data_IF_220311720578
#
_entry.id   IF_220311720578
#
_cell.length_a   1.000
_cell.length_b   1.000
_cell.length_c   1.000
_cell.angle_alpha   90.00
_cell.angle_beta   90.00
_cell.angle_gamma   90.00
#
_symmetry.space_group_name_H-M   'P 1'
#
loop_
_entity.id
_entity.type
_entity.pdbx_description
1 polymer ?
#
# COMPACT_ATOMS: atom_id res chain seq x y z
N UNK A 1 -36.45 -36.20 -57.21
CA UNK A 1 -37.52 -34.96 -58.07
C UNK A 1 -36.72 -34.16 -57.00
N UNK A 2 -36.42 -32.87 -58.06
CA UNK A 2 -36.97 -31.48 -58.72
C UNK A 2 -36.99 -30.22 -57.30
N UNK A 3 -36.12 -29.59 -57.71
CA UNK A 3 -35.54 -28.45 -58.24
C UNK A 3 -34.84 -27.22 -57.29
N UNK A 4 -33.40 -26.83 -57.45
CA UNK A 4 -33.02 -26.44 -58.66
C UNK A 4 -33.14 -24.63 -58.58
N UNK A 5 -31.70 -23.77 -58.65
CA UNK A 5 -31.47 -22.70 -58.92
C UNK A 5 -29.92 -22.42 -58.14
N UNK A 6 -29.38 -22.46 -59.00
CA UNK A 6 -28.48 -21.19 -60.07
C UNK A 6 -27.71 -19.91 -59.36
N UNK A 7 -26.89 -20.00 -59.78
CA UNK A 7 -25.52 -19.82 -60.69
C UNK A 7 -25.04 -18.24 -60.48
N UNK A 8 -23.64 -18.36 -61.05
CA UNK A 8 -22.78 -16.84 -61.46
C UNK A 8 -21.71 -16.40 -60.18
N UNK A 9 -20.89 -16.11 -60.17
CA UNK A 9 -19.69 -16.25 -61.21
C UNK A 9 -18.27 -15.53 -61.30
N UNK A 10 -16.98 -16.41 -61.80
CA UNK A 10 -15.85 -15.59 -61.99
C UNK A 10 -15.06 -15.20 -60.96
N UNK A 11 -13.35 -15.38 -61.06
CA UNK A 11 -12.49 -16.02 -61.73
C UNK A 11 -11.63 -15.46 -61.05
N UNK A 12 -10.81 -16.95 -61.24
CA UNK A 12 -9.25 -17.27 -60.83
C UNK A 12 -8.45 -15.99 -61.86
N UNK A 13 -7.01 -15.36 -61.40
CA UNK A 13 -6.41 -16.42 -61.12
C UNK A 13 -4.75 -15.99 -60.47
N UNK A 14 -3.85 -16.63 -60.58
CA UNK A 14 -2.58 -17.12 -59.33
C UNK A 14 -1.82 -15.39 -60.01
N UNK A 15 -1.17 -14.52 -58.66
CA UNK A 15 -0.03 -13.75 -58.94
C UNK A 15 0.70 -13.38 -57.41
N UNK A 16 1.58 -13.34 -57.24
CA UNK A 16 2.78 -13.46 -56.01
C UNK A 16 2.78 -11.57 -55.46
N UNK A 17 3.50 -12.03 -54.14
CA UNK A 17 4.83 -11.29 -53.59
C UNK A 17 4.01 -10.63 -52.27
N UNK A 18 4.33 -10.68 -51.10
CA UNK A 18 4.81 -9.75 -50.01
C UNK A 18 4.12 -9.74 -48.85
N UNK A 19 5.27 -9.88 -47.85
CA UNK A 19 5.34 -9.25 -46.85
C UNK A 19 4.83 -10.09 -45.52
N UNK A 20 5.04 -10.74 -44.56
CA UNK A 20 5.66 -10.58 -43.03
C UNK A 20 4.27 -10.75 -42.04
N UNK A 21 4.21 -11.90 -41.67
CA UNK A 21 3.85 -12.23 -40.43
C UNK A 21 4.61 -12.09 -39.30
N UNK A 22 4.84 -11.42 -38.35
CA UNK A 22 5.96 -11.68 -36.99
C UNK A 22 5.14 -11.55 -35.99
N UNK A 23 5.09 -12.91 -35.78
CA UNK A 23 4.62 -13.41 -34.37
C UNK A 23 6.10 -13.58 -33.63
N UNK A 24 5.55 -13.00 -32.42
CA UNK A 24 6.62 -12.65 -31.20
C UNK A 24 7.35 -13.78 -30.93
N UNK A 25 8.92 -14.11 -31.39
CA UNK A 25 9.95 -14.87 -30.87
C UNK A 25 10.23 -14.70 -29.65
N UNK A 26 9.88 -15.72 -28.80
CA UNK A 26 10.85 -15.82 -27.53
C UNK A 26 11.81 -15.78 -27.89
N UNK A 27 13.06 -15.84 -27.33
CA UNK A 27 14.56 -16.08 -27.35
C UNK A 27 14.63 -17.00 -26.30
N UNK A 28 15.19 -18.12 -26.71
CA UNK A 28 15.04 -19.55 -25.68
C UNK A 28 16.33 -18.95 -25.24
N UNK A 29 16.46 -19.27 -23.52
CA UNK A 29 17.36 -18.88 -22.28
C UNK A 29 17.88 -20.06 -22.64
N UNK A 30 19.81 -19.74 -22.62
CA UNK A 30 20.77 -21.14 -22.45
C UNK A 30 20.83 -22.03 -21.65
N UNK A 31 20.14 -23.23 -21.57
CA UNK A 31 19.93 -24.17 -20.39
C UNK A 31 21.25 -24.57 -20.28
N UNK A 32 22.12 -24.04 -19.29
CA UNK A 32 23.32 -25.21 -19.27
C UNK A 32 23.19 -26.25 -18.34
N UNK A 33 23.14 -26.95 -19.31
CA UNK A 33 23.32 -28.71 -18.79
C UNK A 33 24.48 -28.64 -17.88
N UNK A 34 24.02 -29.75 -16.72
CA UNK A 34 24.69 -29.92 -15.20
C UNK A 34 25.42 -31.07 -15.99
N UNK A 35 26.27 -31.04 -16.78
CA UNK A 35 27.13 -32.41 -17.22
C UNK A 35 28.88 -31.83 -16.76
N UNK A 36 29.32 -30.98 -16.48
CA UNK A 36 30.82 -30.38 -16.65
C UNK A 36 30.94 -30.21 -14.89
N UNK A 37 29.41 -30.35 -14.24
CA UNK A 37 30.06 -30.32 -12.86
C UNK A 37 30.79 -31.37 -12.20
N UNK A 38 30.77 -32.63 -12.83
CA UNK A 38 31.30 -34.34 -11.95
C UNK A 38 32.91 -34.58 -12.16
N UNK A 39 33.79 -33.41 -12.63
CA UNK A 39 35.12 -33.31 -12.72
C UNK A 39 35.51 -32.21 -11.92
N UNK A 40 36.36 -32.22 -10.43
CA UNK A 40 36.98 -31.62 -9.98
C UNK A 40 38.13 -30.71 -10.63
N UNK A 41 38.52 -29.35 -10.03
CA UNK A 41 39.31 -28.53 -10.70
C UNK A 41 38.81 -27.68 -12.07
N UNK A 42 38.06 -26.73 -12.00
CA UNK A 42 37.94 -25.38 -12.43
C UNK A 42 38.04 -24.24 -11.68
N UNK A 43 38.50 -23.53 -11.86
CA UNK A 43 38.74 -21.91 -11.38
C UNK A 43 37.54 -21.46 -12.31
N UNK A 44 36.79 -20.81 -11.56
CA UNK A 44 35.89 -19.78 -12.39
C UNK A 44 35.98 -18.76 -13.27
N UNK A 45 37.10 -18.34 -13.05
CA UNK A 45 38.05 -17.09 -13.30
C UNK A 45 38.10 -17.52 -15.00
N UNK A 46 38.22 -17.96 -15.67
CA UNK A 46 38.77 -18.28 -17.49
C UNK A 46 37.35 -18.12 -17.74
N UNK A 47 36.46 -18.99 -17.40
CA UNK A 47 35.40 -18.86 -18.17
C UNK A 47 34.62 -17.25 -18.36
N UNK A 48 34.64 -16.43 -17.30
CA UNK A 48 34.17 -15.04 -17.60
C UNK A 48 34.90 -14.29 -18.57
N UNK A 49 36.66 -14.38 -18.78
CA UNK A 49 37.51 -13.66 -19.30
C UNK A 49 37.39 -14.10 -21.05
N UNK A 50 36.81 -15.14 -21.23
CA UNK A 50 36.80 -15.48 -22.55
C UNK A 50 35.34 -14.91 -23.28
N UNK A 51 33.62 -14.70 -21.94
CA UNK A 51 33.05 -14.47 -22.32
C UNK A 51 32.59 -13.02 -22.33
N UNK A 52 33.36 -11.98 -21.71
CA UNK A 52 33.27 -10.85 -22.11
C UNK A 52 34.20 -10.21 -22.40
N UNK A 53 35.42 -11.06 -23.46
CA UNK A 53 36.35 -10.69 -24.77
C UNK A 53 35.72 -10.46 -25.52
N UNK A 54 34.31 -11.48 -25.98
CA UNK A 54 33.32 -11.80 -27.05
C UNK A 54 32.59 -10.62 -27.14
N UNK A 55 31.73 -10.62 -25.71
CA UNK A 55 31.17 -9.22 -25.27
C UNK A 55 31.19 -7.83 -26.03
N UNK A 56 32.76 -8.24 -25.44
CA UNK A 56 33.49 -6.54 -25.54
C UNK A 56 33.97 -6.46 -27.13
N UNK A 57 34.38 -7.14 -27.81
CA UNK A 57 34.37 -6.87 -29.44
C UNK A 57 32.79 -7.15 -30.11
N UNK A 58 31.96 -7.80 -29.66
CA UNK A 58 30.88 -7.40 -30.13
C UNK A 58 30.18 -5.83 -29.64
N UNK A 59 30.28 -5.26 -28.80
CA UNK A 59 29.70 -4.35 -27.91
C UNK A 59 30.56 -2.64 -28.81
N UNK A 60 32.19 -2.96 -29.28
CA UNK A 60 32.76 -2.70 -29.51
C UNK A 60 32.18 -2.00 -31.62
N UNK A 61 31.61 -3.62 -32.02
CA UNK A 61 31.68 -3.02 -33.22
C UNK A 61 30.40 -2.59 -33.30
N UNK A 62 29.30 -2.52 -32.37
CA UNK A 62 27.94 -2.13 -32.44
C UNK A 62 28.41 -0.25 -31.82
N UNK A 63 29.28 -0.09 -31.52
CA UNK A 63 29.39 1.28 -30.89
C UNK A 63 30.39 2.03 -31.97
N UNK A 64 30.53 1.55 -33.25
CA UNK A 64 30.99 2.27 -34.38
C UNK A 64 29.62 3.33 -34.99
N UNK A 65 28.40 2.26 -35.09
CA UNK A 65 27.55 2.80 -36.05
C UNK A 65 26.42 3.72 -35.13
N UNK A 66 26.57 3.70 -33.90
CA UNK A 66 25.55 5.03 -33.30
C UNK A 66 25.93 6.43 -32.77
N UNK A 67 24.79 7.26 -32.98
CA UNK A 67 25.58 8.35 -32.20
C UNK A 67 25.64 8.46 -30.76
N UNK A 68 26.85 8.67 -30.28
CA UNK A 68 27.79 8.87 -29.37
C UNK A 68 26.82 8.88 -27.73
N UNK A 69 25.66 9.70 -28.09
CA UNK A 69 25.20 10.43 -26.38
C UNK A 69 24.38 9.13 -26.15
N UNK A 70 23.66 8.61 -26.93
CA UNK A 70 22.80 7.37 -26.16
C UNK A 70 23.70 5.99 -25.52
N UNK A 71 24.97 5.92 -26.19
CA UNK A 71 25.64 4.71 -25.82
C UNK A 71 26.20 5.35 -24.10
N UNK A 72 26.48 6.62 -24.30
CA UNK A 72 27.13 7.13 -22.69
C UNK A 72 26.11 6.71 -21.69
N UNK A 73 24.59 6.98 -22.00
CA UNK A 73 23.46 7.23 -21.19
C UNK A 73 23.48 5.53 -20.68
N UNK A 74 23.51 4.60 -21.28
CA UNK A 74 23.52 2.85 -21.38
C UNK A 74 24.67 2.35 -20.75
N UNK A 75 25.73 3.28 -20.86
CA UNK A 75 26.82 2.35 -20.03
C UNK A 75 26.47 2.88 -18.39
N UNK A 76 26.34 4.21 -18.92
CA UNK A 76 25.81 5.00 -17.40
C UNK A 76 24.74 4.24 -16.48
N UNK A 77 23.81 3.54 -17.06
CA UNK A 77 22.56 2.69 -16.38
C UNK A 77 23.53 1.74 -15.91
N UNK A 78 24.49 0.68 -16.83
CA UNK A 78 24.74 -0.45 -16.02
C UNK A 78 26.14 -0.10 -15.45
N UNK A 79 26.65 0.55 -15.04
CA UNK A 79 27.54 1.20 -13.56
C UNK A 79 26.61 1.56 -12.37
N UNK A 80 25.44 1.91 -12.59
CA UNK A 80 24.93 2.13 -11.51
C UNK A 80 24.25 0.89 -11.09
N UNK A 81 24.14 -0.27 -12.37
CA UNK A 81 23.43 -1.26 -11.80
C UNK A 81 24.73 -1.97 -11.38
N UNK A 82 26.02 -2.12 -11.35
CA UNK A 82 27.04 -2.94 -10.80
C UNK A 82 27.64 -2.02 -9.38
N UNK A 83 26.72 -0.87 -9.02
CA UNK A 83 26.86 0.20 -7.46
C UNK A 83 26.13 -1.00 -6.61
N UNK A 84 24.51 -1.46 -7.14
CA UNK A 84 23.88 -1.92 -6.48
C UNK A 84 23.85 -3.27 -6.39
N UNK A 85 24.87 -4.32 -7.53
CA UNK A 85 25.02 -5.40 -6.98
C UNK A 85 26.63 -5.80 -6.12
N UNK A 86 27.32 -4.63 -6.26
CA UNK A 86 28.38 -4.33 -5.54
C UNK A 86 27.93 -4.06 -3.90
N UNK A 87 26.82 -3.45 -3.89
CA UNK A 87 26.39 -2.75 -2.30
C UNK A 87 25.67 -4.31 -1.73
N UNK A 88 25.34 -5.30 -2.80
CA UNK A 88 24.95 -6.96 -2.25
C UNK A 88 26.14 -7.36 -1.63
N UNK A 89 26.95 -7.34 -1.50
CA UNK A 89 27.88 -7.62 -1.32
C UNK A 89 28.72 -7.48 0.52
N UNK A 90 27.84 -6.91 0.99
CA UNK A 90 28.03 -5.88 2.09
C UNK A 90 27.03 -6.30 3.48
N UNK A 91 26.81 -7.30 3.31
CA UNK A 91 25.59 -8.24 4.15
C UNK A 91 25.80 -7.53 5.46
N UNK A 92 26.72 -7.29 6.15
CA UNK A 92 26.87 -7.31 8.01
C UNK A 92 26.81 -5.51 8.56
N UNK A 93 27.20 -4.63 8.00
CA UNK A 93 26.96 -3.32 8.03
C UNK A 93 26.05 -2.71 7.84
N UNK A 94 25.16 -3.27 6.36
CA UNK A 94 23.84 -2.56 6.00
C UNK A 94 22.65 -3.33 6.94
N UNK A 95 22.93 -4.77 6.79
CA UNK A 95 21.35 -4.54 8.28
C UNK A 95 21.65 -4.25 9.34
N UNK A 96 22.88 -3.57 10.62
CA UNK A 96 22.61 -2.88 11.46
C UNK A 96 22.03 -1.82 11.47
N UNK A 97 22.65 -1.18 10.38
CA UNK A 97 22.18 0.14 9.93
C UNK A 97 20.66 0.29 9.73
N UNK A 98 20.06 -0.20 8.99
CA UNK A 98 18.87 -0.72 9.23
C UNK A 98 17.89 -1.40 9.86
N UNK A 99 18.51 -1.88 10.83
CA UNK A 99 18.40 -2.56 12.07
C UNK A 99 17.72 -1.52 13.20
N UNK A 100 18.72 -0.60 13.44
CA UNK A 100 18.74 0.66 14.35
C UNK A 100 18.23 1.89 13.23
N UNK A 101 17.83 2.01 12.68
CA UNK A 101 17.02 2.78 11.89
C UNK A 101 15.35 2.63 12.02
N UNK A 102 14.80 1.58 12.05
CA UNK A 102 14.15 0.34 11.90
C UNK A 102 13.58 1.00 13.56
N UNK A 103 14.16 0.08 14.63
CA UNK A 103 14.14 0.18 16.33
C UNK A 103 13.88 1.64 17.11
N UNK A 104 14.70 2.28 16.34
CA UNK A 104 14.67 3.82 16.59
C UNK A 104 13.51 4.39 16.28
N UNK A 105 12.46 4.26 15.34
CA UNK A 105 11.70 4.81 14.48
C UNK A 105 10.12 3.64 15.59
N UNK A 106 10.45 2.49 15.76
CA UNK A 106 9.22 1.51 16.29
C UNK A 106 9.31 1.98 17.85
N UNK A 107 10.59 2.07 18.38
CA UNK A 107 10.64 2.49 20.01
C UNK A 107 9.79 3.81 20.18
N UNK A 108 10.42 5.46 18.84
CA UNK A 108 9.24 6.61 18.98
C UNK A 108 8.14 6.52 19.37
N UNK A 109 7.28 5.57 17.89
CA UNK A 109 6.08 4.89 17.79
C UNK A 109 5.37 4.30 18.84
N UNK A 110 5.80 3.21 19.47
CA UNK A 110 5.45 2.76 20.68
C UNK A 110 5.50 3.61 22.03
N UNK A 111 6.01 4.41 22.11
CA UNK A 111 6.29 5.59 22.98
C UNK A 111 5.29 6.77 22.98
N UNK A 112 5.03 7.31 21.98
CA UNK A 112 3.75 7.83 21.34
C UNK A 112 2.84 7.19 21.37
N UNK A 113 2.19 5.79 20.98
CA UNK A 113 1.56 5.67 21.14
C UNK A 113 0.51 4.88 22.61
N UNK A 114 1.47 5.11 23.28
CA UNK A 114 1.30 4.71 24.27
C UNK A 114 0.65 6.10 25.64
N UNK A 115 0.73 6.84 25.21
CA UNK A 115 0.04 8.07 25.08
C UNK A 115 -1.78 8.16 25.32
N UNK A 116 -2.10 6.69 24.86
CA UNK A 116 -3.66 6.17 24.73
C UNK A 116 -4.00 5.65 26.06
N UNK A 117 -2.74 5.17 26.76
CA UNK A 117 -3.53 4.86 28.56
C UNK A 117 -3.65 6.09 29.50
N UNK A 118 -3.26 7.28 29.27
CA UNK A 118 -3.87 8.64 29.86
C UNK A 118 -5.11 8.60 29.88
N UNK A 119 -5.50 8.38 28.69
CA UNK A 119 -7.02 8.24 27.96
C UNK A 119 -7.85 7.25 29.17
N UNK A 120 -7.37 6.23 28.67
CA UNK A 120 -8.12 4.88 29.31
C UNK A 120 -8.15 5.53 30.95
N UNK A 121 -7.05 5.63 31.52
CA UNK A 121 -7.11 5.96 32.40
C UNK A 121 -8.03 6.87 33.35
N UNK A 122 -7.98 8.03 32.47
CA UNK A 122 -9.42 8.81 32.79
C UNK A 122 -11.06 8.55 32.84
N UNK A 123 -11.36 7.48 31.87
CA UNK A 123 -11.84 7.18 31.70
C UNK A 123 -12.70 5.39 32.12
N UNK A 124 -11.43 5.20 32.94
CA UNK A 124 -11.39 3.82 33.80
C UNK A 124 -13.05 3.57 34.61
N UNK A 125 -13.35 4.43 35.08
CA UNK A 125 -14.69 4.26 36.15
C UNK A 125 -16.45 3.99 35.06
N UNK A 126 -16.22 4.98 33.49
CA UNK A 126 -17.03 4.37 32.69
C UNK A 126 -16.57 2.98 32.26
N UNK A 127 -15.48 2.54 31.64
CA UNK A 127 -15.12 1.18 31.60
C UNK A 127 -14.94 -0.07 32.15
N UNK A 128 -15.38 0.02 33.33
CA UNK A 128 -15.56 -0.82 34.74
C UNK A 128 -17.38 -1.12 34.61
N UNK A 129 -17.82 -0.17 34.25
CA UNK A 129 -19.14 0.24 34.56
C UNK A 129 -19.55 -0.26 33.19
N UNK A 130 -19.10 -0.04 31.94
CA UNK A 130 -19.46 -0.57 30.54
C UNK A 130 -18.34 -1.62 29.63
N UNK A 131 -18.16 -2.70 30.38
CA UNK A 131 -17.06 -3.63 30.21
C UNK A 131 -16.99 -4.09 28.23
N UNK A 132 -18.81 -4.08 28.12
CA UNK A 132 -17.98 -3.86 26.61
C UNK A 132 -17.62 -3.51 25.42
N UNK A 133 -17.42 -2.02 26.03
CA UNK A 133 -16.69 -0.58 25.77
C UNK A 133 -15.09 -1.24 25.35
N UNK A 134 -14.92 -1.84 26.35
CA UNK A 134 -13.13 -1.96 26.63
C UNK A 134 -12.78 -3.40 25.66
N UNK A 135 -13.97 -4.21 25.00
CA UNK A 135 -13.73 -5.56 24.65
C UNK A 135 -13.83 -4.96 23.03
N UNK A 136 -14.58 -4.08 22.89
CA UNK A 136 -14.77 -3.50 21.47
C UNK A 136 -13.37 -2.73 20.92
N UNK A 137 -12.75 -2.00 22.31
CA UNK A 137 -11.74 -1.09 21.47
C UNK A 137 -10.68 -1.03 20.55
N UNK A 138 -10.05 -2.61 20.88
CA UNK A 138 -8.76 -2.74 19.95
C UNK A 138 -9.76 -3.06 18.59
N UNK A 139 -10.79 -3.56 18.41
CA UNK A 139 -11.48 -3.74 17.31
C UNK A 139 -11.64 -2.28 16.40
N UNK A 140 -12.32 -1.39 16.90
CA UNK A 140 -12.88 0.02 16.49
C UNK A 140 -11.68 1.03 16.21
N UNK A 141 -10.33 0.82 16.75
CA UNK A 141 -9.08 1.65 17.02
C UNK A 141 -8.11 1.08 15.46
N UNK A 142 -8.48 -0.46 15.71
CA UNK A 142 -7.54 -0.80 13.90
C UNK A 142 -8.30 -0.97 13.36
N UNK A 143 -10.26 -0.80 12.84
CA UNK A 143 -11.10 -0.14 11.78
C UNK A 143 -10.37 1.20 11.60
N UNK A 144 -10.18 1.91 12.17
CA UNK A 144 -9.92 3.39 12.27
C UNK A 144 -8.66 3.57 11.77
N UNK A 145 -7.45 2.51 11.91
CA UNK A 145 -6.26 2.41 11.56
C UNK A 145 -5.99 1.92 10.27
N UNK A 146 -6.67 1.05 9.81
CA UNK A 146 -6.92 0.68 8.69
C UNK A 146 -7.51 1.10 7.49
N UNK A 147 -8.55 2.14 8.00
CA UNK A 147 -9.22 2.88 6.95
C UNK A 147 -8.65 4.54 6.77
N UNK A 148 -7.47 5.12 7.92
CA UNK A 148 -7.17 5.51 7.95
C UNK A 148 -5.77 5.73 7.12
N UNK A 149 -5.08 4.74 7.09
CA UNK A 149 -4.18 4.06 6.10
C UNK A 149 -4.77 3.81 4.97
N UNK A 150 -5.56 3.57 4.48
CA UNK A 150 -6.09 3.61 3.31
C UNK A 150 -6.80 5.00 2.48
N UNK A 151 -6.86 5.72 2.98
CA UNK A 151 -6.97 6.85 2.61
C UNK A 151 -5.64 8.10 2.39
N UNK A 152 -4.32 7.70 3.75
CA UNK A 152 -3.11 7.96 3.46
C UNK A 152 -2.54 7.55 2.35
N UNK A 153 -2.54 6.17 2.20
CA UNK A 153 -2.12 5.49 0.40
C UNK A 153 -2.13 6.06 -0.70
N UNK A 154 -3.91 6.29 -0.94
CA UNK A 154 -4.28 6.90 -2.00
C UNK A 154 -3.63 8.22 -1.91
N UNK A 155 -3.90 9.17 -0.35
CA UNK A 155 -3.28 10.41 -0.86
C UNK A 155 -1.93 10.35 -1.03
N UNK A 156 -1.32 9.93 -0.24
CA UNK A 156 0.85 9.80 -1.11
C UNK A 156 0.54 9.43 -2.73
N UNK A 157 0.07 8.41 -2.61
CA UNK A 157 0.11 7.82 -4.21
C UNK A 157 -0.72 9.46 -5.10
N UNK A 158 -1.61 10.07 -5.08
CA UNK A 158 -2.10 10.94 -5.67
C UNK A 158 -0.71 12.50 -5.23
N UNK A 159 -0.55 12.69 -4.75
CA UNK A 159 0.84 13.16 -4.72
C UNK A 159 1.86 13.59 -5.33
N UNK A 160 2.42 11.81 -5.36
CA UNK A 160 3.37 11.23 -5.78
C UNK A 160 3.16 11.05 -7.58
N UNK A 161 2.03 11.13 -7.93
CA UNK A 161 1.14 11.10 -9.58
C UNK A 161 1.47 11.82 -10.10
N UNK A 162 1.34 13.73 -9.32
CA UNK A 162 0.70 14.35 -9.76
C UNK A 162 -0.66 15.13 -9.73
N UNK A 163 -1.63 13.81 -9.31
CA UNK A 163 -3.20 14.57 -9.36
C UNK A 163 -3.43 15.20 -8.62
N UNK A 164 -2.58 15.23 -7.01
CA UNK A 164 -3.19 16.15 -6.10
C UNK A 164 -2.15 17.17 -6.50
N UNK A 165 -2.89 18.56 -6.70
CA UNK A 165 -1.68 19.70 -6.17
C UNK A 165 -2.30 20.75 -5.39
N UNK A 166 -2.14 21.74 -5.10
CA UNK A 166 -2.60 23.14 -4.17
C UNK A 166 -3.88 23.34 -4.67
N UNK A 167 -4.14 23.61 -5.67
CA UNK A 167 -5.70 23.97 -5.90
C UNK A 167 -6.90 23.01 -5.70
N UNK A 168 -6.50 21.49 -5.74
CA UNK A 168 -7.48 20.29 -5.63
C UNK A 168 -7.46 19.75 -4.45
N UNK A 169 -6.55 19.96 -3.68
CA UNK A 169 -6.81 19.33 -2.43
C UNK A 169 -7.67 19.10 -1.46
N UNK A 170 -8.59 20.37 -1.53
CA UNK A 170 -9.66 20.53 -0.09
C UNK A 170 -10.64 19.54 -0.96
N UNK A 171 -10.83 19.59 -2.48
CA UNK A 171 -11.59 18.57 -3.13
C UNK A 171 -11.98 17.07 -2.68
N UNK A 172 -10.42 17.20 -2.79
CA UNK A 172 -9.68 15.02 -2.38
C UNK A 172 -10.67 15.44 -0.93
N UNK A 173 -9.95 16.03 -0.05
CA UNK A 173 -10.93 16.28 1.26
C UNK A 173 -11.93 16.12 1.46
N UNK A 174 -12.31 16.50 0.78
CA UNK A 174 -14.33 16.32 1.27
C UNK A 174 -14.50 15.12 0.13
N UNK A 175 -14.19 14.68 -0.58
CA UNK A 175 -14.57 13.14 -1.34
C UNK A 175 -14.40 12.27 -0.66
N UNK A 176 -12.47 12.18 0.39
CA UNK A 176 -12.43 11.17 0.77
C UNK A 176 -13.17 11.26 2.34
N UNK A 177 -13.25 12.40 3.19
CA UNK A 177 -14.46 12.48 3.93
C UNK A 177 -15.96 11.98 3.84
N UNK A 178 -16.32 12.11 2.21
CA UNK A 178 -17.67 11.24 2.22
C UNK A 178 -17.43 10.23 1.85
N UNK A 179 -16.31 10.11 1.36
CA UNK A 179 -16.19 7.91 1.02
C UNK A 179 -16.30 8.11 2.34
N UNK A 180 -15.42 8.21 3.78
CA UNK A 180 -15.29 7.95 5.10
C UNK A 180 -16.75 7.53 5.66
N UNK A 181 -17.42 8.21 5.73
CA UNK A 181 -18.82 8.39 5.91
C UNK A 181 -19.97 6.91 5.47
N UNK A 182 -19.81 6.98 4.18
CA UNK A 182 -20.60 5.95 3.77
C UNK A 182 -19.57 4.60 4.08
N UNK A 183 -18.72 4.48 4.28
CA UNK A 183 -17.53 3.17 4.67
C UNK A 183 -17.79 3.26 6.26
N UNK A 184 -17.64 4.38 7.20
CA UNK A 184 -18.05 4.02 8.25
C UNK A 184 -19.56 3.72 8.79
N UNK A 185 -20.47 4.15 7.86
CA UNK A 185 -21.60 3.91 8.18
C UNK A 185 -21.93 2.39 8.00
N UNK A 186 -21.29 1.77 7.06
CA UNK A 186 -21.03 0.26 7.01
C UNK A 186 -21.09 -0.67 8.03
N UNK A 187 -19.55 0.14 8.17
CA UNK A 187 -18.78 -0.71 9.58
C UNK A 187 -19.21 -0.28 10.83
N UNK A 188 -19.92 0.37 11.10
CA UNK A 188 -20.96 0.78 12.53
C UNK A 188 -22.15 -0.26 12.58
N UNK A 189 -22.76 -0.59 11.29
CA UNK A 189 -23.51 -1.27 11.13
C UNK A 189 -23.07 -3.04 11.45
N UNK A 190 -22.07 -3.14 10.62
CA UNK A 190 -21.66 -4.58 10.66
C UNK A 190 -21.23 -4.52 12.67
N UNK A 191 -20.54 -3.83 13.13
CA UNK A 191 -19.90 -3.78 14.37
C UNK A 191 -21.25 -3.40 15.31
N UNK A 192 -22.88 -3.06 15.07
CA UNK A 192 -23.34 -3.23 15.54
C UNK A 192 -24.35 -4.96 15.51
N UNK A 193 -24.14 -5.30 14.46
CA UNK A 193 -24.44 -6.53 14.29
C UNK A 193 -24.05 -7.51 14.83
N UNK A 194 -22.63 -7.36 14.98
CA UNK A 194 -21.26 -7.96 15.83
C UNK A 194 -21.57 -8.07 17.41
N UNK A 195 -21.85 -6.97 18.22
CA UNK A 195 -22.06 -6.40 19.24
C UNK A 195 -23.38 -7.19 19.75
N UNK A 196 -24.69 -7.20 19.20
CA UNK A 196 -25.95 -7.58 19.47
C UNK A 196 -25.82 -9.04 19.49
N UNK A 197 -24.95 -9.66 18.10
CA UNK A 197 -25.21 -11.37 18.00
C UNK A 197 -24.72 -11.91 19.24
N UNK A 198 -23.41 -11.11 19.71
CA UNK A 198 -23.10 -12.25 20.61
C UNK A 198 -22.85 -12.03 22.46
N UNK A 199 -23.47 -10.84 22.29
CA UNK A 199 -23.89 -9.98 23.89
C UNK A 199 -25.37 -9.39 24.42
N UNK A 200 -25.99 -9.43 22.82
CA UNK A 200 -27.53 -9.11 22.93
C UNK A 200 -27.48 -8.32 23.85
N UNK A 201 -26.86 -7.02 23.82
CA UNK A 201 -26.85 -5.57 25.02
C UNK A 201 -27.30 -4.57 23.53
N UNK A 202 -28.37 -4.17 23.10
CA UNK A 202 -28.87 -3.19 22.48
C UNK A 202 -27.81 -1.87 22.68
N UNK A 203 -28.84 -1.46 23.77
CA UNK A 203 -27.65 -0.01 23.80
C UNK A 203 -26.03 -0.02 24.03
N UNK A 204 -25.62 -0.71 24.09
CA UNK A 204 -23.90 -1.28 24.04
C UNK A 204 -23.79 -1.24 22.62
N UNK A 205 -24.35 -2.12 21.92
CA UNK A 205 -24.22 -1.77 20.29
C UNK A 205 -24.53 -0.86 19.72
N UNK A 206 -25.52 0.27 20.55
CA UNK A 206 -25.95 1.53 19.77
C UNK A 206 -24.05 2.32 19.86
N UNK A 207 -23.98 2.62 21.23
CA UNK A 207 -22.72 2.83 21.73
C UNK A 207 -21.41 2.13 21.04
N UNK A 208 -21.09 1.22 20.83
CA UNK A 208 -19.89 1.09 20.39
C UNK A 208 -20.34 1.06 18.55
N UNK A 209 -21.37 1.24 17.90
CA UNK A 209 -21.46 1.36 16.47
C UNK A 209 -21.42 2.71 16.18
N UNK A 210 -21.55 3.58 16.47
CA UNK A 210 -21.69 4.89 16.54
C UNK A 210 -20.60 5.40 16.89
N UNK A 211 -19.55 4.98 17.42
CA UNK A 211 -18.27 5.08 17.99
C UNK A 211 -17.42 4.91 17.08
N UNK A 212 -17.61 3.85 16.30
CA UNK A 212 -17.03 2.96 15.31
C UNK A 212 -17.34 4.32 13.74
N UNK A 213 -18.87 4.60 13.56
CA UNK A 213 -19.03 5.51 12.67
C UNK A 213 -17.69 6.57 12.62
N UNK A 214 -17.87 7.38 14.13
CA UNK A 214 -17.25 8.47 14.36
C UNK A 214 -15.16 8.28 14.35
N UNK A 215 -15.30 6.95 14.69
CA UNK A 215 -13.21 6.89 14.82
C UNK A 215 -13.16 6.30 13.37
N UNK A 216 -14.01 6.00 12.30
CA UNK A 216 -13.94 5.87 10.78
C UNK A 216 -13.70 7.17 10.07
N UNK A 217 -14.43 7.83 10.08
CA UNK A 217 -14.69 9.32 10.04
C UNK A 217 -13.69 9.93 9.80
N UNK A 218 -13.07 10.35 11.52
CA UNK A 218 -12.01 10.23 11.70
C UNK A 218 -10.65 10.16 10.92
N UNK A 219 -10.84 8.70 11.05
CA UNK A 219 -9.37 8.19 10.33
C UNK A 219 -9.32 8.77 8.81
N UNK A 220 -10.14 8.68 8.16
CA UNK A 220 -10.59 9.06 6.63
C UNK A 220 -9.81 10.86 7.18
N UNK A 221 -10.72 11.75 7.48
CA UNK A 221 -9.80 13.09 7.71
C UNK A 221 -8.53 12.90 8.09
N UNK A 222 -8.03 12.34 9.09
CA UNK A 222 -6.63 12.42 9.40
C UNK A 222 -5.67 11.58 8.49
N UNK A 223 -6.13 10.53 7.83
CA UNK A 223 -5.45 9.24 6.89
C UNK A 223 -5.19 10.35 5.29
N UNK A 224 -6.29 11.42 4.97
CA UNK A 224 -6.17 12.44 4.18
C UNK A 224 -5.14 13.53 4.46
N UNK A 225 -5.15 14.02 5.53
CA UNK A 225 -4.64 15.44 6.02
C UNK A 225 -3.56 14.81 6.50
N UNK A 226 -2.88 14.21 6.94
CA UNK A 226 -1.17 13.74 7.27
C UNK A 226 -0.32 14.16 6.37
N UNK A 227 -0.70 13.23 5.05
CA UNK A 227 0.21 13.24 4.28
C UNK A 227 0.39 14.51 3.29
N UNK A 228 -0.99 15.52 3.16
CA UNK A 228 -0.95 16.59 2.52
C UNK A 228 -0.20 17.75 3.70
N UNK A 229 -0.52 17.60 4.62
CA UNK A 229 0.18 18.01 5.83
C UNK A 229 1.94 18.37 5.65
N UNK A 230 2.29 17.37 5.67
CA UNK A 230 3.92 16.30 5.52
C UNK A 230 4.35 17.38 3.90
N UNK A 231 3.54 17.43 2.55
CA UNK A 231 3.68 17.48 1.73
C UNK A 231 3.82 18.92 1.70
N UNK A 232 2.92 20.19 2.59
CA UNK A 232 2.92 21.33 2.99
C UNK A 232 4.11 21.81 3.28
N UNK A 233 4.56 21.05 4.02
CA UNK A 233 5.93 21.25 5.14
C UNK A 233 7.37 20.26 4.23
N UNK A 234 7.25 20.24 3.35
CA UNK A 234 8.52 19.90 2.43
C UNK A 234 9.27 18.36 2.89
N UNK A 235 7.79 17.96 3.94
CA UNK A 235 8.56 16.59 4.47
C UNK A 235 7.89 15.57 3.01
N UNK A 236 8.92 14.18 3.41
CA UNK A 236 8.77 13.01 2.55
C UNK A 236 6.72 12.72 3.11
N UNK A 237 5.80 13.03 2.47
CA UNK A 237 4.58 12.22 2.74
C UNK A 237 4.05 10.80 2.85
N UNK A 238 5.17 9.95 2.44
CA UNK A 238 5.38 8.55 2.83
C UNK A 238 5.53 7.81 4.55
N UNK A 239 5.71 8.74 4.93
CA UNK A 239 5.71 9.45 6.83
C UNK A 239 4.70 8.96 7.09
N UNK A 240 3.53 9.64 6.50
CA UNK A 240 1.77 9.23 6.95
C UNK A 240 1.47 8.13 7.15
N UNK A 241 1.82 7.04 6.61
CA UNK A 241 1.13 5.44 7.08
C UNK A 241 1.37 5.09 8.18
N UNK A 242 3.19 5.36 9.36
CA UNK A 242 3.06 4.81 10.15
C UNK A 242 2.57 6.27 11.20
N UNK A 243 2.35 7.38 10.89
CA UNK A 243 1.57 8.35 11.55
C UNK A 243 0.46 7.81 11.46
N UNK A 244 -0.62 7.79 10.48
CA UNK A 244 -1.91 7.84 11.03
C UNK A 244 -2.47 6.46 11.72
N UNK A 245 -1.64 5.13 12.08
CA UNK A 245 -1.64 4.51 12.73
C UNK A 245 -1.72 4.92 14.66
N UNK A 246 -0.33 6.14 14.65
CA UNK A 246 -0.02 6.05 15.93
C UNK A 246 -1.58 7.58 16.34
N UNK A 247 -1.77 8.26 14.96
CA UNK A 247 -2.63 8.98 15.38
C UNK A 247 -4.20 8.30 15.51
N UNK A 248 -4.70 7.18 15.01
CA UNK A 248 -5.60 6.38 15.20
C UNK A 248 -5.37 5.61 16.95
N UNK A 249 -4.11 5.46 16.88
CA UNK A 249 -4.02 4.84 18.92
C UNK A 249 -4.77 5.71 19.61
N UNK A 250 -4.44 6.71 19.45
CA UNK A 250 -4.43 7.87 20.45
C UNK A 250 -5.77 8.47 20.28
N UNK A 251 -6.62 9.33 19.30
CA UNK A 251 -7.93 9.70 18.76
C UNK A 251 -8.83 8.79 18.20
N UNK A 252 -8.47 7.29 18.50
CA UNK A 252 -9.52 6.49 17.99
C UNK A 252 -10.17 5.56 19.68
N UNK A 253 -8.87 6.29 20.62
CA UNK A 253 -9.48 5.86 22.12
C UNK A 253 -9.85 6.79 22.47
N UNK A 254 -9.42 8.04 22.45
CA UNK A 254 -10.01 9.32 22.90
C UNK A 254 -11.95 9.28 22.14
N UNK A 255 -11.96 8.98 20.90
CA UNK A 255 -13.35 9.40 20.17
C UNK A 255 -14.39 8.23 20.99
N UNK A 256 -13.51 7.10 21.58
CA UNK A 256 -14.88 5.73 21.25
C UNK A 256 -14.90 6.15 23.08
N UNK A 257 -13.97 6.47 23.68
CA UNK A 257 -14.46 6.81 25.28
C UNK A 257 -15.34 7.57 24.80
N UNK A 258 -15.00 9.11 24.84
CA UNK A 258 -15.84 10.12 24.88
C UNK A 258 -17.18 10.30 24.20
N UNK A 259 -17.51 9.31 23.21
CA UNK A 259 -18.78 9.21 22.46
C UNK A 259 -19.91 8.00 23.56
N UNK A 260 -19.51 7.44 24.07
CA UNK A 260 -19.38 6.40 24.45
C UNK A 260 -20.15 7.09 26.11
N UNK A 261 -19.50 7.36 26.88
CA UNK A 261 -19.47 8.31 27.77
C UNK A 261 -20.76 8.98 27.47
N UNK A 262 -20.56 10.02 26.63
CA UNK A 262 -21.57 10.95 25.80
C UNK A 262 -23.01 10.25 25.47
N UNK A 263 -22.90 8.92 25.09
CA UNK A 263 -24.10 8.16 24.66
C UNK A 263 -24.58 7.67 26.43
N UNK A 264 -23.76 6.98 27.24
CA UNK A 264 -24.49 6.39 28.44
C UNK A 264 -25.01 7.87 29.19
N UNK A 265 -24.47 8.36 29.44
CA UNK A 265 -24.80 10.15 30.16
C UNK A 265 -26.54 9.81 29.66
N UNK A 266 -26.39 10.29 28.49
CA UNK A 266 -28.12 10.46 27.97
C UNK A 266 -28.88 9.60 27.88
N UNK A 267 -28.49 8.04 27.62
CA UNK A 267 -29.38 7.29 27.79
C UNK A 267 -29.46 6.82 29.40
N UNK A 268 -28.99 7.05 30.23
CA UNK A 268 -29.22 7.11 31.58
C UNK A 268 -30.18 8.04 32.14
N UNK A 269 -30.33 9.30 31.56
CA UNK A 269 -30.54 10.77 31.66
C UNK A 269 -32.21 9.91 31.45
N UNK A 270 -32.55 9.75 30.05
CA UNK A 270 -33.69 8.86 29.42
C UNK A 270 -34.22 7.78 30.16
N UNK A 271 -33.84 7.26 31.22
CA UNK A 271 -34.70 6.34 31.95
C UNK A 271 -34.93 6.48 33.18
N UNK A 272 -34.31 7.78 33.73
CA UNK A 272 -34.58 8.14 35.47
C UNK A 272 -35.56 9.18 35.11
N UNK A 273 -36.03 9.94 33.82
CA UNK A 273 -37.03 10.56 33.73
C UNK A 273 -38.60 9.59 33.16
N UNK A 274 -38.43 8.48 33.27
CA UNK A 274 -39.74 7.50 32.86
C UNK A 274 -40.23 6.99 34.24
#
# INVERSE_FOLDING_TARGET
>A
MVKGGRQHGGSSPRGKSGGSARAGARLPMPTVTSQAARRGGYDSSDVDDYTNAKLRTAAAKQLHRAPAAHVLADVKSYDHSYEELADFRTHGRRFWRVFVRRIVVLIALMVAQSASSIILDAYAPMLKEHFLVTLFLTMIVGAGGNAGNQSTVMTVRGLAVGKIHKVNRYKVMLREIALGGLIGLVLAAVSFIRVYLFHRSFVASLAISLACFLVVGSATFFGTLLPLALAAMKLDPAHGGPAIQVTMDIFGVFITCACSAGFFRMAGAAIAEK
#
